data_IF_476397186125
#
_entry.id   IF_476397186125
#
_cell.length_a   1.000
_cell.length_b   1.000
_cell.length_c   1.000
_cell.angle_alpha   90.00
_cell.angle_beta   90.00
_cell.angle_gamma   90.00
#
_symmetry.space_group_name_H-M   'P 1'
#
loop_
_entity.id
_entity.type
_entity.pdbx_description
1 polymer ?
#
# COMPACT_ATOMS: atom_id res chain seq x y z
N UNK A 1 -6.40 -23.97 -64.34
CA UNK A 1 -5.66 -23.51 -63.67
C UNK A 1 -3.58 -23.89 -62.84
N UNK A 2 -3.38 -22.91 -63.30
CA UNK A 2 -1.95 -23.37 -63.67
C UNK A 2 -1.37 -23.76 -62.04
N UNK A 3 -0.52 -24.43 -61.95
CA UNK A 3 -0.25 -25.13 -60.67
C UNK A 3 0.80 -24.30 -59.81
N UNK A 4 0.86 -23.39 -60.15
CA UNK A 4 1.30 -22.50 -59.45
C UNK A 4 0.48 -21.41 -58.76
N UNK A 5 -0.85 -21.32 -59.17
CA UNK A 5 -2.17 -20.62 -58.30
C UNK A 5 -2.95 -21.49 -57.67
N UNK A 6 -2.36 -23.08 -57.60
CA UNK A 6 -2.74 -23.97 -56.85
C UNK A 6 -2.08 -23.52 -55.69
N UNK A 7 -0.51 -24.07 -55.59
CA UNK A 7 0.26 -23.51 -54.61
C UNK A 7 0.39 -22.40 -54.01
N UNK A 8 -0.17 -21.07 -54.57
CA UNK A 8 0.06 -20.05 -53.46
C UNK A 8 -1.64 -20.00 -52.63
N UNK A 9 -2.34 -21.00 -53.30
CA UNK A 9 -3.77 -20.96 -52.43
C UNK A 9 -3.63 -21.63 -51.55
N UNK A 10 -3.14 -23.28 -51.29
CA UNK A 10 -2.73 -23.42 -49.99
C UNK A 10 -1.34 -22.85 -49.35
N UNK A 11 -0.80 -21.98 -49.98
CA UNK A 11 0.51 -21.22 -49.18
C UNK A 11 -0.39 -20.40 -48.40
N UNK A 12 -1.68 -19.47 -48.80
CA UNK A 12 -2.22 -18.80 -48.42
C UNK A 12 -3.31 -19.36 -47.25
N UNK A 13 -3.50 -20.62 -47.87
CA UNK A 13 -5.09 -21.19 -46.52
C UNK A 13 -3.78 -21.88 -45.40
N UNK A 14 -3.02 -22.35 -45.19
CA UNK A 14 -1.63 -22.60 -44.45
C UNK A 14 -0.99 -21.11 -43.59
N UNK A 15 -0.88 -20.43 -44.07
CA UNK A 15 -1.03 -19.23 -43.07
C UNK A 15 -1.54 -18.16 -42.69
N UNK A 16 -3.07 -18.15 -43.25
CA UNK A 16 -4.21 -17.99 -41.96
C UNK A 16 -4.61 -19.45 -41.11
N UNK A 17 -4.32 -20.60 -41.44
CA UNK A 17 -4.26 -21.57 -40.50
C UNK A 17 -3.27 -21.43 -38.98
N UNK A 18 -2.24 -21.00 -39.41
CA UNK A 18 -1.16 -20.70 -38.64
C UNK A 18 -1.42 -18.75 -37.63
N UNK A 19 -2.01 -18.21 -38.46
CA UNK A 19 -2.12 -16.87 -37.77
C UNK A 19 -3.41 -17.37 -37.18
N UNK A 20 -4.26 -18.11 -37.53
CA UNK A 20 -5.31 -17.85 -36.52
C UNK A 20 -5.22 -18.87 -35.42
N UNK A 21 -3.90 -19.88 -35.49
CA UNK A 21 -3.28 -20.68 -34.46
C UNK A 21 -2.63 -19.41 -33.20
N UNK A 22 -1.99 -18.54 -33.93
CA UNK A 22 -1.47 -17.43 -33.32
C UNK A 22 -2.49 -17.01 -32.25
N UNK A 23 -3.30 -16.33 -32.91
CA UNK A 23 -4.31 -15.24 -32.65
C UNK A 23 -4.62 -16.17 -31.40
N UNK A 24 -5.34 -17.29 -31.56
CA UNK A 24 -5.83 -18.05 -30.34
C UNK A 24 -4.74 -18.07 -29.11
N UNK A 25 -3.34 -18.10 -29.26
CA UNK A 25 -2.47 -18.69 -28.17
C UNK A 25 -2.51 -16.88 -27.61
N UNK A 26 -2.26 -16.07 -28.03
CA UNK A 26 -2.55 -14.98 -27.62
C UNK A 26 -3.56 -14.89 -26.92
N UNK A 27 -5.08 -15.11 -27.26
CA UNK A 27 -5.84 -14.68 -26.23
C UNK A 27 -5.77 -15.76 -24.92
N UNK A 28 -5.60 -17.00 -24.92
CA UNK A 28 -5.01 -17.75 -23.89
C UNK A 28 -3.93 -17.11 -22.69
N UNK A 29 -2.58 -16.47 -23.32
CA UNK A 29 -1.70 -15.95 -23.00
C UNK A 29 -2.35 -14.96 -22.27
N UNK A 30 -3.01 -13.79 -22.52
CA UNK A 30 -3.55 -12.51 -21.97
C UNK A 30 -4.58 -13.07 -21.18
N UNK A 31 -5.24 -14.30 -20.76
CA UNK A 31 -6.40 -14.24 -19.99
C UNK A 31 -5.33 -14.88 -18.83
N UNK A 32 -4.15 -15.79 -19.13
CA UNK A 32 -3.37 -16.29 -18.01
C UNK A 32 -2.51 -15.40 -17.47
N UNK A 33 -2.43 -14.27 -17.78
CA UNK A 33 -1.46 -12.93 -17.38
C UNK A 33 -2.23 -12.36 -16.96
N UNK A 34 -3.91 -12.02 -16.95
CA UNK A 34 -4.85 -11.48 -15.99
C UNK A 34 -4.92 -12.14 -15.06
N UNK A 35 -5.23 -13.79 -15.04
CA UNK A 35 -5.71 -14.58 -13.94
C UNK A 35 -4.07 -14.40 -12.76
N UNK A 36 -2.76 -14.17 -13.38
CA UNK A 36 -1.57 -14.49 -12.41
C UNK A 36 -1.22 -12.89 -12.17
N UNK A 37 -2.43 -11.75 -12.45
CA UNK A 37 -1.89 -10.65 -12.03
C UNK A 37 -2.90 -10.20 -11.02
N UNK A 38 -4.25 -11.06 -11.09
CA UNK A 38 -5.77 -10.82 -10.06
C UNK A 38 -4.96 -12.01 -8.79
N UNK A 39 -4.07 -12.78 -9.05
CA UNK A 39 -3.82 -13.81 -7.81
C UNK A 39 -2.48 -13.57 -6.80
N UNK A 40 -1.57 -12.46 -8.20
CA UNK A 40 -0.47 -11.67 -7.59
C UNK A 40 -0.76 -10.64 -6.25
N UNK A 41 -1.90 -9.56 -7.12
CA UNK A 41 -2.63 -8.67 -6.21
C UNK A 41 -3.62 -9.36 -4.80
N UNK A 42 -4.34 -10.20 -5.14
CA UNK A 42 -4.73 -10.82 -3.82
C UNK A 42 -3.94 -11.22 -2.62
N UNK A 43 -2.76 -11.84 -3.27
CA UNK A 43 -1.73 -12.64 -2.55
C UNK A 43 -1.22 -11.30 -1.56
N UNK A 44 -0.49 -10.37 -2.76
CA UNK A 44 -0.12 -9.08 -2.11
C UNK A 44 -0.84 -8.58 -0.82
N UNK A 45 -2.20 -8.23 -1.36
CA UNK A 45 -3.28 -7.95 -0.60
C UNK A 45 -3.41 -8.78 0.87
N UNK A 46 -3.22 -9.99 0.95
CA UNK A 46 -3.35 -10.91 1.96
C UNK A 46 -1.94 -10.76 3.14
N UNK A 47 -0.71 -10.72 2.52
CA UNK A 47 0.10 -10.50 3.07
C UNK A 47 0.19 -8.94 3.73
N UNK A 48 -0.01 -8.36 3.28
CA UNK A 48 0.03 -6.56 3.88
C UNK A 48 -0.96 -7.05 4.98
N UNK A 49 -2.04 -7.41 4.64
CA UNK A 49 -3.67 -7.56 5.77
C UNK A 49 -2.80 -8.21 7.26
N UNK A 50 -2.20 -9.75 6.67
CA UNK A 50 -1.40 -10.65 7.65
C UNK A 50 -0.29 -9.17 8.54
N UNK A 51 0.90 -8.51 8.08
CA UNK A 51 1.24 -7.43 8.43
C UNK A 51 0.86 -6.73 9.11
N UNK A 52 0.02 -6.19 9.19
CA UNK A 52 -0.96 -5.13 9.76
C UNK A 52 -1.64 -5.53 11.00
N UNK A 53 -1.79 -6.54 10.94
CA UNK A 53 -2.71 -7.43 11.83
C UNK A 53 -1.55 -7.99 13.22
N UNK A 54 -0.45 -8.37 12.30
CA UNK A 54 0.54 -8.67 13.34
C UNK A 54 1.38 -7.53 14.40
N UNK A 55 1.34 -5.98 13.25
CA UNK A 55 1.89 -4.73 13.71
C UNK A 55 0.92 -4.59 14.71
N UNK A 56 -0.14 -4.80 14.58
CA UNK A 56 -1.22 -4.46 15.63
C UNK A 56 -1.54 -4.77 16.88
N UNK A 57 -1.37 -6.30 16.72
CA UNK A 57 -1.48 -7.08 17.55
C UNK A 57 0.05 -7.35 18.84
N UNK A 58 0.94 -7.20 18.23
CA UNK A 58 2.61 -6.92 18.88
C UNK A 58 2.27 -5.59 19.85
N UNK A 59 1.70 -4.25 19.01
CA UNK A 59 1.45 -2.78 20.05
C UNK A 59 0.65 -3.33 21.10
N UNK A 60 -0.44 -3.97 20.52
CA UNK A 60 -1.66 -4.06 22.07
C UNK A 60 -0.85 -5.15 22.97
N UNK A 61 0.25 -6.19 22.34
CA UNK A 61 0.61 -7.17 23.48
C UNK A 61 1.75 -6.27 24.53
N UNK A 62 2.31 -5.10 23.76
CA UNK A 62 3.20 -3.91 24.24
C UNK A 62 2.83 -2.97 25.14
N UNK A 63 1.50 -2.98 24.76
CA UNK A 63 0.87 -1.54 25.41
C UNK A 63 0.33 -1.95 26.96
N UNK A 64 1.09 -1.45 27.67
CA UNK A 64 0.25 -0.56 29.01
C UNK A 64 -1.23 0.03 29.07
N UNK A 65 -1.76 -0.35 30.22
CA UNK A 65 -2.80 0.90 30.48
C UNK A 65 -1.90 2.22 30.36
N UNK A 66 -1.26 2.23 31.63
CA UNK A 66 -0.24 3.47 31.72
C UNK A 66 0.32 4.31 30.47
N UNK A 67 0.78 3.74 29.87
CA UNK A 67 1.59 4.08 28.40
C UNK A 67 0.44 4.57 27.49
N UNK A 68 -0.59 3.74 27.21
CA UNK A 68 -1.86 4.21 26.53
C UNK A 68 -2.08 5.78 26.95
N UNK A 69 -2.42 5.56 28.14
CA UNK A 69 -2.44 6.93 28.95
C UNK A 69 -1.54 8.21 28.31
N UNK A 70 -0.03 8.06 28.90
CA UNK A 70 1.02 8.54 28.42
C UNK A 70 0.79 9.06 26.54
N UNK A 71 0.32 8.63 26.22
CA UNK A 71 0.62 8.26 24.82
C UNK A 71 -0.46 9.26 24.58
N UNK A 72 -1.68 8.86 25.05
CA UNK A 72 -2.82 10.64 24.63
C UNK A 72 -2.27 11.75 25.04
N UNK A 73 -1.58 12.11 25.79
CA UNK A 73 -1.34 12.81 26.85
C UNK A 73 -0.24 13.69 25.78
N UNK A 74 0.85 12.74 24.99
CA UNK A 74 1.76 13.43 24.33
C UNK A 74 3.30 12.48 23.99
N UNK A 75 3.52 12.97 23.19
CA UNK A 75 5.23 12.28 22.90
C UNK A 75 6.42 12.69 24.12
N UNK A 76 5.89 13.75 24.59
CA UNK A 76 6.94 14.36 25.95
C UNK A 76 6.58 13.62 26.93
N UNK A 77 5.77 12.97 27.25
CA UNK A 77 5.39 12.36 28.66
C UNK A 77 5.74 10.67 28.96
N UNK A 78 6.44 10.20 27.48
CA UNK A 78 6.80 8.84 26.84
C UNK A 78 8.09 8.92 27.51
N UNK A 79 8.17 7.61 28.58
CA UNK A 79 10.01 7.22 28.75
C UNK A 79 10.27 7.02 27.75
N UNK A 80 11.75 6.40 27.36
CA UNK A 80 12.58 6.02 26.18
C UNK A 80 12.11 4.57 25.76
N UNK A 81 11.87 3.51 26.52
CA UNK A 81 11.14 2.22 26.20
C UNK A 81 9.81 2.17 25.57
N UNK A 82 8.77 3.25 26.20
CA UNK A 82 7.42 3.87 25.54
C UNK A 82 7.97 4.44 24.08
N UNK A 83 8.75 5.75 23.68
CA UNK A 83 9.10 5.63 22.64
C UNK A 83 9.73 4.73 21.82
N UNK A 84 9.93 4.36 22.28
CA UNK A 84 10.94 2.67 20.97
C UNK A 84 9.11 2.32 20.81
N UNK A 85 8.44 2.09 21.20
CA UNK A 85 7.58 1.15 21.04
C UNK A 85 6.57 1.63 20.52
N UNK A 86 6.25 3.07 20.49
CA UNK A 86 5.29 4.26 19.91
C UNK A 86 6.10 4.29 18.21
N UNK A 87 7.52 4.86 18.52
CA UNK A 87 7.81 5.30 17.25
C UNK A 87 8.02 3.53 15.82
N UNK A 88 8.22 2.68 17.00
CA UNK A 88 8.55 1.09 15.87
C UNK A 88 6.77 1.11 15.46
N UNK A 89 6.19 1.24 16.12
CA UNK A 89 4.55 0.92 15.22
C UNK A 89 4.42 2.12 14.79
N UNK A 90 4.77 3.05 14.96
CA UNK A 90 4.48 4.39 13.60
C UNK A 90 5.48 4.12 12.53
N UNK A 91 6.72 3.86 12.44
CA UNK A 91 7.50 3.33 11.16
C UNK A 91 6.97 1.98 10.72
N UNK A 92 6.66 1.11 11.55
CA UNK A 92 6.30 0.28 10.60
C UNK A 92 5.04 0.21 9.55
N UNK A 93 4.09 0.71 10.16
CA UNK A 93 2.43 0.97 9.64
C UNK A 93 2.85 1.90 8.44
N UNK A 94 3.68 2.98 8.60
CA UNK A 94 3.88 4.17 7.68
C UNK A 94 5.23 3.53 6.56
N UNK A 95 5.86 2.94 6.93
CA UNK A 95 6.62 2.25 5.25
C UNK A 95 5.63 1.31 4.68
N UNK A 96 5.05 0.61 4.99
CA UNK A 96 3.68 -0.79 4.64
C UNK A 96 2.74 0.74 3.80
N UNK A 97 2.50 1.48 4.27
CA UNK A 97 1.43 2.47 3.82
C UNK A 97 2.52 3.36 2.42
N UNK A 98 3.12 3.62 2.97
CA UNK A 98 4.01 4.51 1.97
C UNK A 98 4.76 3.70 0.77
N UNK A 99 4.79 2.01 1.12
CA UNK A 99 5.07 1.26 0.08
C UNK A 99 3.78 0.78 -0.92
N UNK A 100 2.49 0.97 -0.29
CA UNK A 100 1.16 0.79 -0.58
C UNK A 100 0.91 1.91 -1.63
N UNK A 101 1.25 3.01 -1.04
CA UNK A 101 1.00 4.44 -1.88
C UNK A 101 1.58 4.21 -3.38
N UNK A 102 3.31 4.25 -3.47
CA UNK A 102 3.91 4.63 -4.38
C UNK A 102 3.40 3.40 -5.35
N UNK A 103 3.38 1.85 -5.01
CA UNK A 103 2.38 0.77 -6.03
C UNK A 103 1.23 1.18 -6.32
N UNK A 104 0.72 2.28 -6.08
CA UNK A 104 -0.79 3.02 -6.43
C UNK A 104 -2.02 2.16 -6.05
N UNK A 105 -1.92 1.24 -4.93
CA UNK A 105 -2.85 0.43 -4.34
C UNK A 105 -3.81 1.16 -4.49
N UNK A 106 -5.06 0.05 -4.03
CA UNK A 106 -6.88 1.30 -4.51
C UNK A 106 -6.66 2.55 -5.67
N UNK A 107 -6.05 2.60 -6.40
CA UNK A 107 -5.45 3.78 -6.75
C UNK A 107 -5.34 5.31 -6.72
N UNK A 108 -4.40 5.29 -5.76
CA UNK A 108 -3.98 6.39 -4.63
C UNK A 108 -4.84 6.98 -3.97
N UNK A 109 -5.92 6.04 -3.58
CA UNK A 109 -6.87 6.95 -2.57
C UNK A 109 -6.69 8.02 -1.64
N UNK A 110 -6.77 8.74 -1.81
CA UNK A 110 -6.49 9.63 -0.63
C UNK A 110 -7.57 9.55 1.02
N UNK A 111 -8.53 8.76 0.76
CA UNK A 111 -9.56 8.33 2.35
C UNK A 111 -8.93 7.17 2.00
N UNK A 112 -8.45 6.16 1.87
CA UNK A 112 -8.10 5.13 2.14
C UNK A 112 -6.67 5.60 2.68
N UNK A 113 -6.03 6.07 2.67
CA UNK A 113 -4.41 6.77 3.21
C UNK A 113 -4.85 7.30 4.78
N UNK A 114 -5.65 8.13 4.73
CA UNK A 114 -6.50 8.84 5.37
C UNK A 114 -7.04 8.00 7.11
N UNK A 115 -8.14 6.99 6.15
CA UNK A 115 -8.25 6.23 7.53
C UNK A 115 -7.04 5.45 8.13
N UNK A 116 -6.15 4.97 6.78
CA UNK A 116 -5.10 4.22 7.90
C UNK A 116 -4.25 4.85 8.61
N UNK A 117 -3.67 6.01 8.52
CA UNK A 117 -3.24 7.32 9.20
C UNK A 117 -4.10 7.25 10.17
N UNK A 118 -5.09 7.63 10.23
CA UNK A 118 -6.15 8.01 11.64
C UNK A 118 -6.39 7.42 12.24
N UNK A 119 -6.63 5.53 11.69
CA UNK A 119 -6.86 4.67 12.40
C UNK A 119 -5.52 3.57 12.92
N UNK A 120 -4.82 3.08 11.87
CA UNK A 120 -4.22 2.22 12.10
C UNK A 120 -2.73 2.28 12.65
N UNK A 121 -2.29 4.02 12.24
CA UNK A 121 -1.24 4.67 12.66
C UNK A 121 -1.97 5.29 14.33
N UNK A 122 -3.23 4.86 14.43
CA UNK A 122 -3.85 5.66 15.36
C UNK A 122 -3.70 6.87 15.78
N UNK A 123 -3.82 7.95 14.95
CA UNK A 123 -3.35 9.39 14.89
C UNK A 123 -4.62 9.94 15.15
N UNK A 124 -5.96 9.60 15.10
CA UNK A 124 -6.86 9.87 15.76
C UNK A 124 -7.30 9.68 17.16
N UNK A 125 -6.18 8.62 17.99
CA UNK A 125 -6.84 8.58 19.26
C UNK A 125 -5.74 9.27 20.21
N UNK A 126 -4.83 9.09 19.78
CA UNK A 126 -3.18 9.49 20.90
C UNK A 126 -2.35 10.58 20.04
N UNK A 127 -2.58 11.63 20.89
CA UNK A 127 -1.39 13.06 20.48
C UNK A 127 0.13 12.83 19.95
N UNK A 128 0.57 11.60 21.24
CA UNK A 128 1.70 11.52 21.04
C UNK A 128 2.07 10.46 19.89
N UNK A 129 0.95 9.65 18.74
CA UNK A 129 0.98 9.52 17.29
C UNK A 129 1.00 10.64 16.44
N UNK A 130 0.52 11.34 16.73
CA UNK A 130 0.68 13.04 16.31
C UNK A 130 1.95 13.87 16.25
N UNK A 131 2.46 13.81 17.29
CA UNK A 131 3.56 14.13 17.80
C UNK A 131 5.24 13.63 16.70
N UNK A 132 4.93 12.14 16.54
CA UNK A 132 5.58 11.77 16.01
C UNK A 132 5.46 11.75 14.55
N UNK A 133 4.77 11.74 14.33
CA UNK A 133 4.29 12.25 12.67
C UNK A 133 4.69 13.76 12.14
N UNK A 134 4.87 14.95 13.12
CA UNK A 134 5.93 15.75 13.23
C UNK A 134 6.92 15.98 13.00
N UNK A 135 7.47 15.25 13.95
CA UNK A 135 9.30 14.67 14.25
C UNK A 135 9.23 14.23 12.78
N UNK A 136 8.85 13.36 12.26
CA UNK A 136 9.16 12.89 10.90
C UNK A 136 8.95 13.71 9.88
N UNK A 137 7.98 14.03 9.65
CA UNK A 137 7.39 15.16 8.30
C UNK A 137 7.50 16.61 8.35
N UNK A 138 8.47 16.51 9.15
CA UNK A 138 9.01 18.41 9.31
C UNK A 138 10.34 18.46 8.35
N UNK A 139 9.62 20.13 7.54
CA UNK A 139 10.04 20.24 6.16
C UNK A 139 11.84 19.46 5.79
N UNK A 140 12.44 19.39 6.97
CA UNK A 140 13.77 18.84 6.63
C UNK A 140 14.27 17.45 5.95
N UNK A 141 13.15 16.74 6.52
CA UNK A 141 12.66 15.20 5.95
C UNK A 141 12.43 14.39 5.63
N UNK A 142 11.35 15.53 4.26
CA UNK A 142 10.67 14.77 3.12
C UNK A 142 12.05 14.14 2.13
N UNK A 143 11.91 13.01 2.42
CA UNK A 143 13.16 11.94 1.43
C UNK A 143 13.03 12.12 0.16
N UNK A 144 11.64 12.02 -0.37
CA UNK A 144 11.67 12.11 -2.05
C UNK A 144 10.77 11.28 -1.76
N UNK A 145 10.38 10.24 -1.14
CA UNK A 145 10.15 8.47 -1.64
C UNK A 145 8.33 8.46 -1.90
N UNK A 146 7.86 10.02 -1.52
CA UNK A 146 6.45 9.76 -1.35
C UNK A 146 5.92 11.32 -1.97
N UNK A 147 4.83 11.47 -2.88
CA UNK A 147 4.40 12.86 -3.07
C UNK A 147 3.56 13.41 -1.78
N UNK A 148 3.74 14.84 -2.27
CA UNK A 148 3.30 15.98 -1.21
C UNK A 148 2.00 15.60 -0.73
N UNK A 149 0.56 14.97 -1.58
CA UNK A 149 -0.25 14.84 -1.31
C UNK A 149 -0.29 13.64 0.18
N UNK A 150 0.36 12.76 -0.39
CA UNK A 150 1.07 11.88 1.43
C UNK A 150 0.71 12.62 2.09
N UNK A 151 1.47 13.58 2.34
CA UNK A 151 1.94 14.62 3.79
C UNK A 151 0.63 15.19 3.79
N UNK A 152 0.92 16.19 2.94
CA UNK A 152 -0.94 16.59 2.94
C UNK A 152 -2.30 16.28 3.88
N UNK A 153 -2.33 14.67 3.38
CA UNK A 153 -3.40 13.67 4.06
C UNK A 153 -2.80 13.52 5.59
N UNK A 154 -1.67 13.36 5.69
CA UNK A 154 -0.90 13.09 7.40
C UNK A 154 -1.66 14.57 7.99
N UNK A 155 -1.07 15.71 7.57
CA UNK A 155 -1.36 17.01 8.04
C UNK A 155 -2.66 16.74 8.41
N UNK A 156 -3.46 16.39 7.23
CA UNK A 156 -4.74 17.04 7.67
C UNK A 156 -5.82 15.69 8.90
N UNK A 157 -5.49 14.60 8.83
CA UNK A 157 -5.29 13.61 10.15
C UNK A 157 -5.09 14.71 11.07
N UNK A 158 -3.61 15.05 11.55
CA UNK A 158 -3.55 15.75 12.21
C UNK A 158 -4.20 16.48 12.92
N UNK A 159 -4.70 17.43 12.18
CA UNK A 159 -5.43 18.71 12.51
C UNK A 159 -6.68 18.37 12.32
N UNK A 160 -7.41 17.37 12.15
CA UNK A 160 -9.05 16.71 12.40
C UNK A 160 -9.11 16.19 13.79
N UNK A 161 -7.86 15.67 14.18
CA UNK A 161 -7.62 14.80 15.47
C UNK A 161 -7.55 15.95 16.65
N UNK A 162 -7.27 17.28 16.10
CA UNK A 162 -6.77 18.25 17.50
C UNK A 162 -8.38 19.30 17.59
N UNK A 163 -9.44 19.18 16.49
CA UNK A 163 -10.35 19.97 16.39
C UNK A 163 -11.28 19.48 16.94
N UNK A 164 -11.22 18.07 17.60
CA UNK A 164 -12.63 16.96 18.13
C UNK A 164 -12.25 17.12 19.99
#
# INVERSE_FOLDING_TARGET
MELIEIAQLVTGLATLIVASVLIWQMIIQKRTLDIAHNDADSNMSLQAMESRSEQTRWFAENSTPEFLEKLRKGYEYLNDKEKEIASAHFGNVSQVLATEWRLGRLGKNPEYLRYTMGHHMKMNEYKGMRDIWKIITGESQRTGLVDNLFFEVGDQVCEQAENK
#
